data_IF_428417786845
#
_entry.id   IF_428417786845
#
_cell.length_a   1.000
_cell.length_b   1.000
_cell.length_c   1.000
_cell.angle_alpha   90.00
_cell.angle_beta   90.00
_cell.angle_gamma   90.00
#
_symmetry.space_group_name_H-M   'P 1'
#
loop_
_entity.id
_entity.type
_entity.pdbx_description
1 polymer ?
#
# COMPACT_ATOMS: atom_id res chain seq x y z
N UNK A 1 14.05 -9.36 -19.30
CA UNK A 1 12.33 -9.28 -18.80
C UNK A 1 11.71 -10.44 -20.45
N UNK A 2 12.23 -10.25 -21.62
CA UNK A 2 11.76 -10.97 -22.60
C UNK A 2 11.35 -12.47 -22.71
N UNK A 3 11.52 -13.11 -21.54
CA UNK A 3 11.32 -14.62 -21.17
C UNK A 3 10.15 -14.59 -20.26
N UNK A 4 9.86 -13.49 -19.47
CA UNK A 4 8.40 -13.39 -18.61
C UNK A 4 7.31 -12.85 -19.54
N UNK A 5 6.53 -13.48 -19.62
CA UNK A 5 5.32 -13.23 -19.96
C UNK A 5 4.17 -12.79 -19.29
N UNK A 6 4.59 -11.51 -18.60
CA UNK A 6 4.48 -10.65 -18.02
C UNK A 6 3.26 -9.53 -18.45
N UNK A 7 2.21 -9.50 -18.67
CA UNK A 7 1.07 -8.44 -19.23
C UNK A 7 0.30 -7.57 -18.28
N UNK A 8 1.06 -6.44 -17.34
CA UNK A 8 0.76 -5.94 -16.80
C UNK A 8 -0.62 -5.24 -16.83
N UNK A 9 -1.92 -5.40 -16.03
CA UNK A 9 -3.31 -4.61 -16.34
C UNK A 9 -2.80 -3.37 -16.03
N UNK A 10 -3.56 -2.66 -16.93
CA UNK A 10 -3.81 -1.25 -17.31
C UNK A 10 -4.60 -0.53 -16.45
N UNK A 11 -3.80 0.88 -15.65
CA UNK A 11 -4.40 1.29 -14.93
C UNK A 11 -5.22 2.32 -15.35
N UNK A 12 -6.62 2.55 -15.18
CA UNK A 12 -7.31 3.30 -16.03
C UNK A 12 -7.74 4.46 -15.53
N UNK A 13 -8.41 5.66 -16.31
CA UNK A 13 -8.95 7.08 -16.08
C UNK A 13 -9.85 6.10 -14.95
N UNK A 14 -9.76 7.59 -13.60
CA UNK A 14 -10.88 7.19 -12.65
C UNK A 14 -10.73 5.96 -11.99
N UNK A 15 -9.62 4.82 -11.85
CA UNK A 15 -9.45 4.44 -10.83
C UNK A 15 -8.71 4.33 -9.97
N UNK A 16 -8.63 3.95 -9.12
CA UNK A 16 -7.92 3.64 -7.76
C UNK A 16 -7.09 2.48 -7.14
N UNK A 17 -6.05 2.58 -7.39
CA UNK A 17 -5.12 1.03 -6.88
C UNK A 17 -4.66 1.19 -5.37
N UNK A 18 -4.66 0.74 -4.56
CA UNK A 18 -4.10 0.18 -3.15
C UNK A 18 -3.15 -0.66 -3.40
N UNK A 19 -1.98 -0.47 -3.39
CA UNK A 19 -0.59 -1.26 -3.53
C UNK A 19 0.65 -0.95 -2.21
N UNK A 20 0.68 -2.21 -2.49
CA UNK A 20 1.87 -2.56 -1.23
C UNK A 20 3.23 -1.71 -1.93
N UNK A 21 4.15 -1.34 -0.90
CA UNK A 21 5.07 -0.76 -1.38
C UNK A 21 6.68 -1.56 -0.93
N UNK A 22 6.26 -2.74 -0.09
CA UNK A 22 7.12 -3.82 0.89
C UNK A 22 7.88 -2.94 2.06
N UNK A 23 8.84 -3.92 2.50
CA UNK A 23 9.30 -3.59 3.93
C UNK A 23 10.52 -1.81 3.49
N UNK A 24 10.78 -1.57 2.64
CA UNK A 24 11.29 -0.51 2.10
C UNK A 24 12.74 -0.66 0.78
N UNK A 25 12.98 -1.60 0.68
CA UNK A 25 13.87 -2.45 -0.56
C UNK A 25 12.86 -2.34 -1.30
N UNK A 26 12.95 -1.56 -2.82
CA UNK A 26 12.95 -1.30 -3.87
C UNK A 26 12.62 -2.58 -4.92
N UNK A 27 13.67 -3.68 -4.47
CA UNK A 27 13.67 -5.01 -4.80
C UNK A 27 12.42 -5.89 -4.44
N UNK A 28 11.70 -5.37 -3.07
CA UNK A 28 10.39 -5.79 -3.01
C UNK A 28 9.21 -5.25 -3.08
N UNK A 29 9.39 -4.22 -4.13
CA UNK A 29 7.78 -4.08 -5.05
C UNK A 29 8.03 -5.54 -6.12
N UNK A 30 6.22 -5.66 -6.43
CA UNK A 30 5.76 -6.86 -7.25
C UNK A 30 6.01 -5.83 -8.46
N UNK A 31 5.81 -6.70 -9.65
CA UNK A 31 6.15 -5.83 -10.78
C UNK A 31 4.52 -5.35 -11.15
N UNK A 32 3.39 -5.67 -10.67
CA UNK A 32 2.23 -4.93 -10.99
C UNK A 32 2.10 -3.42 -9.78
N UNK A 33 2.71 -3.36 -8.76
CA UNK A 33 3.06 -2.24 -8.17
C UNK A 33 4.07 -1.41 -9.29
N UNK A 34 4.95 -2.14 -9.92
CA UNK A 34 6.30 -1.13 -10.32
C UNK A 34 5.14 -0.86 -11.59
N UNK A 35 4.71 -1.30 -12.89
CA UNK A 35 3.84 -1.00 -13.44
C UNK A 35 2.64 0.16 -13.13
N UNK A 36 2.05 -0.32 -12.20
CA UNK A 36 0.78 0.48 -11.59
C UNK A 36 1.21 2.41 -10.93
N UNK A 37 2.40 2.14 -10.83
CA UNK A 37 3.50 3.22 -10.34
C UNK A 37 4.03 4.13 -11.56
N UNK A 38 4.41 3.70 -12.47
CA UNK A 38 4.76 4.23 -13.94
C UNK A 38 3.68 4.56 -14.86
N UNK A 39 2.52 4.40 -14.56
CA UNK A 39 1.34 5.30 -15.22
C UNK A 39 0.43 5.85 -14.57
N UNK A 40 0.62 6.03 -12.90
CA UNK A 40 0.20 6.53 -12.42
C UNK A 40 0.00 8.65 -12.60
N UNK A 41 -1.37 8.71 -12.19
CA UNK A 41 -1.29 10.45 -13.02
C UNK A 41 -1.47 10.84 -11.44
N UNK A 42 -1.66 9.72 -10.46
CA UNK A 42 -1.28 10.85 -8.64
C UNK A 42 -0.95 9.93 -8.26
N UNK A 43 -0.28 9.85 -6.91
CA UNK A 43 0.64 9.02 -6.09
C UNK A 43 0.30 9.30 -4.34
N UNK A 44 -0.36 8.62 -3.78
CA UNK A 44 -0.97 9.23 -2.38
C UNK A 44 -0.45 8.21 -1.93
N UNK A 45 0.90 8.34 -0.59
CA UNK A 45 1.59 7.66 -0.33
C UNK A 45 1.97 7.64 1.41
N UNK A 46 2.22 6.79 2.14
CA UNK A 46 2.38 7.30 3.39
C UNK A 46 4.15 7.16 3.99
N UNK A 47 4.22 7.75 4.80
CA UNK A 47 5.36 7.86 5.43
C UNK A 47 6.14 6.83 5.20
N UNK A 48 6.39 5.44 5.34
CA UNK A 48 7.04 4.71 5.27
C UNK A 48 7.58 4.03 3.74
N UNK A 49 7.03 4.97 2.91
CA UNK A 49 7.26 4.12 1.72
C UNK A 49 8.88 5.60 1.59
N UNK A 50 9.77 4.59 0.63
CA UNK A 50 11.40 5.27 0.23
C UNK A 50 11.28 6.26 -0.34
N UNK A 51 12.17 7.06 -0.75
CA UNK A 51 12.08 7.94 -1.86
C UNK A 51 12.11 7.64 -3.18
N UNK A 52 13.31 6.36 -3.22
CA UNK A 52 13.37 5.08 -4.63
C UNK A 52 12.01 5.16 -5.07
N UNK A 53 11.27 4.58 -4.34
CA UNK A 53 10.09 4.06 -4.88
C UNK A 53 8.72 5.02 -4.98
N UNK A 54 8.72 6.14 -4.77
CA UNK A 54 8.28 7.02 -4.63
C UNK A 54 8.55 8.10 -5.96
N UNK A 55 10.16 7.82 -6.20
CA UNK A 55 10.86 8.37 -7.18
C UNK A 55 10.25 7.56 -9.01
N UNK A 56 9.82 6.39 -8.85
CA UNK A 56 9.49 5.89 -9.94
C UNK A 56 8.35 5.96 -10.63
N UNK A 57 7.11 6.58 -9.68
CA UNK A 57 5.95 7.55 -10.45
C UNK A 57 6.61 8.76 -10.87
N UNK A 58 7.45 8.96 -11.64
CA UNK A 58 8.00 10.52 -12.27
C UNK A 58 6.86 11.16 -12.63
N UNK A 59 6.07 10.64 -13.26
CA UNK A 59 4.84 11.85 -14.14
C UNK A 59 3.74 12.04 -12.89
N UNK A 60 3.51 11.39 -11.83
CA UNK A 60 2.48 11.76 -11.13
C UNK A 60 2.53 13.20 -10.14
N UNK A 61 1.57 13.23 -10.14
CA UNK A 61 1.37 14.27 -8.70
C UNK A 61 1.74 13.76 -7.41
N UNK A 62 2.27 13.75 -6.51
CA UNK A 62 2.49 13.56 -5.07
C UNK A 62 1.96 14.00 -4.07
N UNK A 63 1.01 13.09 -3.23
CA UNK A 63 0.06 13.28 -2.29
C UNK A 63 0.72 12.78 -0.71
N UNK A 64 1.11 13.44 -0.34
CA UNK A 64 1.73 12.80 0.84
C UNK A 64 0.64 12.75 2.27
N UNK A 65 0.55 11.33 2.76
CA UNK A 65 -0.68 11.00 3.35
C UNK A 65 0.14 10.70 4.85
N UNK A 66 1.41 10.77 5.15
CA UNK A 66 1.95 10.48 6.46
C UNK A 66 2.48 11.67 7.23
N UNK A 67 2.81 11.27 8.95
CA UNK A 67 3.34 12.16 9.26
C UNK A 67 4.58 12.83 9.41
N UNK A 68 4.05 14.57 9.11
CA UNK A 68 5.75 14.99 9.11
C UNK A 68 5.55 15.71 10.46
N UNK A 69 6.95 15.26 11.20
CA UNK A 69 7.52 15.76 12.46
C UNK A 69 6.73 16.71 13.46
N UNK A 70 5.66 16.01 13.86
CA UNK A 70 4.79 16.67 15.36
C UNK A 70 4.15 17.29 14.51
N UNK A 71 3.21 17.45 13.28
CA UNK A 71 2.20 17.79 12.48
C UNK A 71 0.72 16.93 12.89
N UNK A 72 -0.38 17.06 13.33
CA UNK A 72 -1.46 16.26 12.88
C UNK A 72 -1.17 15.48 11.51
N UNK A 73 -1.89 13.96 11.99
CA UNK A 73 -1.46 13.19 10.37
C UNK A 73 -2.94 13.90 9.64
N UNK A 74 -2.79 13.54 8.57
CA UNK A 74 -4.11 13.32 7.66
C UNK A 74 -5.23 12.45 8.23
N UNK A 75 -6.55 12.46 8.85
CA UNK A 75 -7.12 11.95 9.28
C UNK A 75 -7.47 10.49 8.21
N UNK A 76 -8.21 9.09 8.55
CA UNK A 76 -8.34 8.28 7.62
C UNK A 76 -9.33 8.59 6.11
N UNK A 77 -10.27 9.49 6.88
CA UNK A 77 -11.04 10.29 6.18
C UNK A 77 -10.93 11.05 5.16
N UNK A 78 -9.90 11.99 5.76
CA UNK A 78 -9.25 12.83 4.88
C UNK A 78 -8.73 12.13 3.50
N UNK A 79 -7.93 11.29 3.93
CA UNK A 79 -7.02 10.39 2.82
C UNK A 79 -7.88 9.96 1.80
N UNK A 80 -8.89 8.99 2.44
CA UNK A 80 -10.02 8.25 1.22
C UNK A 80 -10.71 8.85 1.04
N UNK A 81 -11.28 10.44 1.25
CA UNK A 81 -11.75 11.54 0.78
C UNK A 81 -11.01 12.38 -0.67
N UNK A 82 -9.83 11.78 -0.22
CA UNK A 82 -8.64 12.54 -1.64
C UNK A 82 -8.71 11.75 -3.07
N UNK A 83 -8.51 10.32 -2.13
CA UNK A 83 -8.64 8.98 -2.87
C UNK A 83 -10.07 9.17 -4.17
N UNK A 84 -10.83 9.16 -2.97
CA UNK A 84 -12.39 9.39 -4.43
C UNK A 84 -12.31 10.76 -4.95
N UNK A 85 -11.84 12.25 -4.63
CA UNK A 85 -12.04 13.14 -5.49
C UNK A 85 -10.82 12.99 -6.84
N UNK A 86 -9.26 12.44 -6.43
CA UNK A 86 -9.00 12.01 -6.99
C UNK A 86 -9.20 11.11 -8.64
N UNK A 87 -9.90 10.20 -8.22
CA UNK A 87 -10.82 9.39 -9.25
C UNK A 87 -11.55 10.11 -9.97
N UNK A 88 -12.68 10.92 -9.29
CA UNK A 88 -13.83 11.57 -10.11
C UNK A 88 -13.47 12.57 -10.97
N UNK A 89 -12.19 13.43 -10.79
CA UNK A 89 -11.31 13.86 -11.32
C UNK A 89 -10.95 13.09 -12.54
N UNK A 90 -10.92 12.13 -13.01
CA UNK A 90 -10.75 10.94 -13.87
C UNK A 90 -9.56 10.60 -13.99
N UNK A 91 -8.23 10.60 -12.66
CA UNK A 91 -7.14 10.41 -12.69
C UNK A 91 -6.95 9.05 -12.53
N UNK A 92 -5.76 8.42 -12.78
CA UNK A 92 -5.16 7.29 -12.49
C UNK A 92 -4.41 7.30 -11.10
N UNK A 93 -5.02 7.49 -10.47
CA UNK A 93 -4.46 6.65 -8.66
C UNK A 93 -3.73 5.83 -8.27
N UNK A 94 -2.88 5.75 -7.48
CA UNK A 94 -2.12 4.80 -6.69
C UNK A 94 -2.34 5.41 -5.50
N UNK A 95 -2.80 4.25 -4.61
CA UNK A 95 -2.36 4.70 -3.08
C UNK A 95 -1.38 3.74 -2.43
N UNK A 96 -0.05 4.41 -2.13
CA UNK A 96 0.90 3.37 -2.28
C UNK A 96 0.74 3.11 -0.25
N UNK A 97 1.41 2.46 0.03
CA UNK A 97 1.26 1.78 1.41
C UNK A 97 2.39 1.12 1.92
N UNK A 98 2.91 1.20 2.81
CA UNK A 98 4.14 0.74 3.53
C UNK A 98 3.70 -1.07 3.72
N UNK A 99 4.55 -1.84 3.61
CA UNK A 99 4.28 -3.58 3.34
C UNK A 99 3.24 -3.95 2.79
N UNK A 100 2.25 -4.17 3.24
CA UNK A 100 1.22 -5.08 2.63
C UNK A 100 -0.03 -3.81 2.78
N UNK A 101 -1.34 -3.84 2.15
CA UNK A 101 -2.49 -2.44 1.93
C UNK A 101 -3.00 -3.66 3.08
N UNK A 102 -3.48 -4.25 3.07
CA UNK A 102 -4.16 -5.36 4.37
C UNK A 102 -3.61 -6.06 5.40
N UNK A 103 -2.56 -6.04 5.49
CA UNK A 103 -1.94 -5.87 6.74
C UNK A 103 -1.40 -4.88 8.20
N UNK A 104 -2.63 -4.73 9.00
CA UNK A 104 -2.36 -3.19 9.56
C UNK A 104 -2.25 -2.48 8.96
N UNK A 105 -2.55 -2.08 7.88
CA UNK A 105 -2.37 -0.97 6.72
C UNK A 105 -3.87 -0.06 6.68
N UNK A 106 -4.76 -0.69 7.31
CA UNK A 106 -6.27 0.48 7.04
C UNK A 106 -6.29 0.25 5.15
N UNK A 107 -6.50 -0.61 4.50
CA UNK A 107 -6.09 -0.50 3.49
C UNK A 107 -8.02 -1.28 2.97
N UNK A 108 -8.67 -1.98 4.33
CA UNK A 108 -9.65 -2.47 4.06
C UNK A 108 -10.77 -1.33 4.44
N UNK A 109 -10.49 -0.52 5.00
CA UNK A 109 -11.19 0.83 5.41
C UNK A 109 -11.11 1.95 3.92
N UNK A 110 -10.00 1.61 3.48
CA UNK A 110 -10.27 2.61 2.07
C UNK A 110 -10.86 2.01 0.97
N UNK A 111 -10.82 0.96 0.67
CA UNK A 111 -11.39 -0.01 -0.25
C UNK A 111 -13.08 -0.06 0.13
N UNK A 112 -13.29 0.17 1.25
CA UNK A 112 -14.88 -0.04 1.62
C UNK A 112 -15.13 1.25 1.21
N UNK A 113 -14.43 1.94 1.14
CA UNK A 113 -14.85 3.38 1.40
C UNK A 113 -15.25 3.73 -0.09
N UNK A 114 -14.08 3.07 -1.02
CA UNK A 114 -14.04 3.52 -2.92
C UNK A 114 -15.51 2.78 -3.33
N UNK A 115 -15.46 1.18 -2.62
CA UNK A 115 -16.75 0.76 -3.34
C UNK A 115 -18.21 1.51 -2.86
N UNK A 116 -18.29 1.93 -1.41
CA UNK A 116 -19.22 3.28 -1.52
C UNK A 116 -19.88 3.87 -2.27
N UNK A 117 -18.71 4.78 -2.79
CA UNK A 117 -18.34 5.74 -4.07
C UNK A 117 -18.34 5.48 -5.11
N UNK A 118 -18.60 4.11 -5.51
CA UNK A 118 -18.72 3.71 -6.87
C UNK A 118 -17.10 3.99 -7.48
N UNK A 119 -16.80 3.70 -7.08
CA UNK A 119 -14.98 3.84 -7.88
C UNK A 119 -14.13 2.29 -8.18
N UNK A 120 -14.22 2.16 -9.32
CA UNK A 120 -13.43 1.06 -9.34
C UNK A 120 -11.89 0.90 -9.14
N UNK A 121 -11.72 -0.30 -8.16
CA UNK A 121 -10.36 -0.41 -7.32
C UNK A 121 -9.76 -1.73 -7.74
N UNK A 122 -8.82 -1.37 -6.98
CA UNK A 122 -7.46 -2.81 -7.03
C UNK A 122 -6.99 -2.84 -6.08
N UNK A 123 -6.65 -3.82 -5.14
CA UNK A 123 -5.68 -3.89 -3.99
C UNK A 123 -4.54 -4.87 -4.67
N UNK A 124 -3.17 -4.01 -4.84
CA UNK A 124 -1.84 -5.16 -5.06
C UNK A 124 -0.91 -5.32 -3.68
N UNK A 125 -1.02 -6.45 -3.75
CA UNK A 125 -0.19 -7.32 -2.53
C UNK A 125 1.26 -6.65 -2.54
N UNK A 126 1.68 -6.51 -1.47
CA UNK A 126 3.01 -6.60 -1.10
C UNK A 126 3.30 -7.34 -0.02
N UNK A 127 5.01 -7.10 0.05
CA UNK A 127 5.77 -8.08 0.95
C UNK A 127 5.16 -7.37 2.59
N UNK A 128 4.81 -7.56 3.09
CA UNK A 128 4.65 -7.26 5.03
C UNK A 128 5.68 -7.60 5.45
N UNK A 129 6.13 -6.64 6.37
CA UNK A 129 7.70 -6.31 7.42
C UNK A 129 7.39 -7.35 8.19
N UNK A 130 6.30 -7.87 8.89
CA UNK A 130 6.40 -8.81 9.80
C UNK A 130 6.66 -10.70 9.41
N UNK A 131 6.85 -10.53 7.93
CA UNK A 131 7.42 -11.76 7.51
C UNK A 131 9.17 -11.90 6.49
N UNK A 132 9.00 -10.31 5.94
CA UNK A 132 10.16 -9.88 5.11
C UNK A 132 11.36 -9.49 6.06
N UNK A 133 11.48 -8.59 7.02
CA UNK A 133 12.25 -8.38 8.16
C UNK A 133 12.74 -9.76 8.54
N UNK A 134 12.04 -10.75 8.95
CA UNK A 134 12.82 -12.30 9.40
C UNK A 134 13.22 -12.66 8.44
N UNK A 135 12.97 -12.93 7.37
CA UNK A 135 13.91 -13.73 5.98
C UNK A 135 14.90 -12.47 6.03
N UNK A 136 14.99 -11.28 5.79
CA UNK A 136 16.15 -10.72 5.70
C UNK A 136 17.08 -10.64 6.49
N UNK A 137 17.29 -10.99 8.12
CA UNK A 137 17.82 -11.46 9.00
C UNK A 137 18.45 -12.59 9.22
N UNK A 138 17.60 -13.71 8.60
CA UNK A 138 17.61 -15.33 8.36
C UNK A 138 17.20 -16.12 9.55
N UNK A 139 15.93 -15.37 9.69
CA UNK A 139 15.07 -16.08 10.60
C UNK A 139 13.95 -16.95 9.97
N UNK A 140 13.80 -17.82 10.00
CA UNK A 140 12.71 -18.16 8.55
C UNK A 140 10.98 -17.93 9.78
N UNK A 141 10.06 -17.85 9.70
CA UNK A 141 9.16 -17.81 10.22
C UNK A 141 8.35 -19.06 10.66
N UNK A 142 8.98 -20.25 9.97
CA UNK A 142 8.36 -20.95 10.16
C UNK A 142 8.98 -22.02 10.26
N UNK A 143 9.58 -23.61 10.75
CA UNK A 143 10.45 -24.10 10.10
C UNK A 143 9.76 -25.92 10.76
N UNK A 144 9.72 -26.80 9.99
CA UNK A 144 9.46 -28.33 10.50
C UNK A 144 9.77 -28.42 11.94
N UNK A 145 9.01 -28.95 12.69
CA UNK A 145 9.06 -29.54 14.43
C UNK A 145 9.87 -28.28 15.54
N UNK A 146 9.62 -27.12 14.74
CA UNK A 146 9.32 -25.87 15.74
C UNK A 146 7.75 -25.11 15.99
N UNK A 147 7.40 -25.21 14.78
CA UNK A 147 6.12 -24.46 14.78
C UNK A 147 4.85 -24.58 13.85
N UNK A 148 3.83 -24.79 13.81
CA UNK A 148 2.52 -24.94 12.95
C UNK A 148 1.71 -24.16 12.51
N UNK A 149 2.34 -22.68 13.36
CA UNK A 149 1.23 -21.35 12.89
C UNK A 149 2.21 -20.11 13.24
N UNK A 150 1.96 -18.89 12.82
CA UNK A 150 2.66 -18.11 13.00
C UNK A 150 1.38 -16.81 13.02
N UNK A 151 1.68 -15.93 14.08
CA UNK A 151 0.37 -15.08 13.97
C UNK A 151 0.94 -13.88 14.01
N UNK A 152 0.77 -12.61 13.42
CA UNK A 152 1.14 -11.50 13.43
C UNK A 152 -0.59 -10.60 13.89
N UNK A 153 0.31 -9.96 15.28
CA UNK A 153 -0.50 -8.96 16.03
C UNK A 153 0.29 -7.37 15.86
N UNK A 154 -0.72 -6.73 15.72
CA UNK A 154 -0.88 -5.19 16.52
C UNK A 154 -0.09 -5.01 17.53
N UNK A 155 0.69 -3.84 18.15
CA UNK A 155 0.67 -3.56 19.20
C UNK A 155 0.55 -2.56 19.69
N UNK A 156 -0.58 -1.76 19.01
CA UNK A 156 -1.22 -0.84 18.93
C UNK A 156 -2.32 -1.03 18.90
N UNK A 157 -3.11 -0.35 20.00
CA UNK A 157 -4.71 0.24 20.29
C UNK A 157 -5.51 0.43 19.05
N UNK A 158 -6.50 0.21 18.23
CA UNK A 158 -7.22 1.11 17.55
C UNK A 158 -8.00 2.14 18.24
N UNK A 159 -7.52 2.75 19.23
CA UNK A 159 -8.56 3.41 20.25
C UNK A 159 -8.40 2.64 21.65
N UNK A 160 -9.72 2.50 21.90
CA UNK A 160 -10.49 1.95 23.89
C UNK A 160 -9.75 0.73 23.40
N UNK A 161 -9.90 0.41 24.58
CA UNK A 161 -9.48 -1.39 25.14
C UNK A 161 -9.90 -2.28 24.49
N UNK A 162 -11.34 -2.30 23.96
CA UNK A 162 -12.24 -2.91 22.71
C UNK A 162 -11.96 -2.86 21.49
N UNK A 163 -11.21 -1.76 21.19
CA UNK A 163 -11.31 -1.45 19.18
C UNK A 163 -9.91 -2.58 18.67
N UNK A 164 -10.82 -3.27 17.81
CA UNK A 164 -9.97 -4.52 16.51
C UNK A 164 -9.30 -3.29 15.51
N UNK A 165 -8.24 -3.28 15.56
CA UNK A 165 -7.23 -3.05 14.49
C UNK A 165 -7.54 -3.43 13.08
#
# INVERSE_FOLDING_TARGET
MSRLNFKPRRLEPGHVWLAGAGPGDPGCLTLEVLAALAEADALVYDALVSSDVVAVAENAELFFAGKRGGKPSMKQDDITALLVRLARDGRRVVRLKGGDPYIFGRGGEEALALAHENIPFRVLPGLTSGLSALAATGIPATMRGINKAVILATGHAAGTDDDLD
#
